data_IF_577162763216
#
_entry.id   IF_577162763216
#
_cell.length_a   1.000
_cell.length_b   1.000
_cell.length_c   1.000
_cell.angle_alpha   90.00
_cell.angle_beta   90.00
_cell.angle_gamma   90.00
#
_symmetry.space_group_name_H-M   'P 1'
#
loop_
_entity.id
_entity.type
_entity.pdbx_description
1 polymer ?
#
# COMPACT_ATOMS: atom_id res chain seq x y z
N UNK A 1 -34.33 -0.65 22.84
CA UNK A 1 -32.27 -0.11 23.02
C UNK A 1 -32.09 -0.98 24.61
N UNK A 2 -32.19 -2.66 24.48
CA UNK A 2 -31.63 -3.45 25.44
C UNK A 2 -30.06 -3.01 25.72
N UNK A 3 -29.76 -2.61 27.48
CA UNK A 3 -28.55 -2.50 27.31
C UNK A 3 -27.41 -3.14 27.49
N UNK A 4 -26.33 -2.80 26.49
CA UNK A 4 -24.88 -3.74 26.92
C UNK A 4 -24.38 -4.08 28.72
N UNK A 5 -25.14 -4.74 28.53
CA UNK A 5 -24.74 -5.61 30.00
C UNK A 5 -22.81 -6.02 29.40
N UNK A 6 -21.78 -5.19 30.05
CA UNK A 6 -20.78 -6.02 30.17
C UNK A 6 -20.56 -7.29 30.56
N UNK A 7 -20.10 -8.37 30.66
CA UNK A 7 -20.51 -9.81 31.07
C UNK A 7 -18.89 -9.21 31.50
N UNK A 8 -18.75 -9.28 33.01
CA UNK A 8 -17.54 -9.31 33.59
C UNK A 8 -16.63 -10.85 33.37
N UNK A 9 -15.85 -10.66 33.49
CA UNK A 9 -14.59 -12.26 32.75
C UNK A 9 -15.09 -13.21 33.69
N UNK A 10 -15.86 -12.84 35.08
CA UNK A 10 -15.80 -13.65 36.57
C UNK A 10 -17.50 -14.60 35.58
N UNK A 11 -18.07 -13.79 35.26
CA UNK A 11 -19.66 -14.40 34.97
C UNK A 11 -19.15 -15.41 33.73
N UNK A 12 -18.21 -14.87 33.10
CA UNK A 12 -18.15 -15.86 31.58
C UNK A 12 -17.74 -17.48 32.18
N UNK A 13 -16.37 -17.54 32.90
CA UNK A 13 -16.37 -19.22 32.96
C UNK A 13 -17.34 -19.52 33.82
N UNK A 14 -18.63 -19.49 34.55
CA UNK A 14 -19.81 -19.95 34.96
C UNK A 14 -21.00 -20.39 34.06
N UNK A 15 -20.73 -20.16 32.61
CA UNK A 15 -21.42 -19.98 30.89
C UNK A 15 -21.64 -22.03 30.84
N UNK A 16 -20.61 -22.54 31.77
CA UNK A 16 -20.36 -24.04 31.06
C UNK A 16 -19.99 -23.98 29.82
N UNK A 17 -19.36 -23.17 28.75
CA UNK A 17 -19.00 -23.32 27.29
C UNK A 17 -17.81 -23.80 27.41
N UNK A 18 -17.69 -23.80 26.33
CA UNK A 18 -16.14 -24.95 25.84
C UNK A 18 -14.55 -24.09 25.26
N UNK A 19 -15.76 -23.21 24.54
CA UNK A 19 -15.32 -22.15 23.96
C UNK A 19 -15.45 -20.86 23.54
N UNK A 20 -15.41 -20.22 23.12
CA UNK A 20 -15.85 -18.76 22.46
C UNK A 20 -14.80 -18.23 21.89
N UNK A 21 -15.59 -17.49 20.77
CA UNK A 21 -14.73 -17.21 18.99
C UNK A 21 -15.31 -15.39 19.44
N UNK A 22 -14.03 -15.03 20.04
CA UNK A 22 -14.45 -13.49 19.50
C UNK A 22 -14.01 -12.80 18.78
N UNK A 23 -14.60 -11.43 18.47
CA UNK A 23 -13.98 -10.63 17.08
C UNK A 23 -13.23 -9.25 17.66
N UNK A 24 -12.89 -8.33 17.07
CA UNK A 24 -12.94 -6.88 17.15
C UNK A 24 -10.93 -6.77 17.22
N UNK A 25 -10.55 -7.96 17.61
CA UNK A 25 -8.97 -7.68 17.22
C UNK A 25 -8.15 -8.10 16.26
N UNK A 26 -7.37 -7.57 15.69
CA UNK A 26 -6.99 -8.11 14.18
C UNK A 26 -5.80 -8.75 14.26
N UNK A 27 -4.96 -9.15 15.68
CA UNK A 27 -3.76 -9.99 16.30
C UNK A 27 -4.79 -10.96 16.90
N UNK A 28 -4.13 -12.51 16.62
CA UNK A 28 -4.11 -13.77 17.29
C UNK A 28 -3.67 -13.76 18.91
N UNK A 29 -5.05 -14.27 19.37
CA UNK A 29 -5.17 -14.16 21.04
C UNK A 29 -5.76 -15.44 21.37
N UNK A 30 -5.41 -16.20 22.05
CA UNK A 30 -5.39 -16.82 22.72
C UNK A 30 -5.62 -17.05 24.63
N UNK A 31 -6.10 -17.15 25.34
CA UNK A 31 -6.06 -17.40 26.90
C UNK A 31 -7.44 -17.85 27.26
N UNK A 32 -6.96 -18.46 28.36
CA UNK A 32 -8.39 -19.39 29.35
C UNK A 32 -8.93 -19.12 30.42
N UNK A 33 -10.16 -18.81 31.00
CA UNK A 33 -10.87 -17.94 31.80
C UNK A 33 -11.98 -18.96 32.68
N UNK A 34 -11.18 -20.02 33.98
CA UNK A 34 -12.11 -21.11 33.94
C UNK A 34 -11.52 -22.44 33.16
N UNK A 35 -12.30 -23.18 32.62
CA UNK A 35 -12.52 -24.53 31.99
C UNK A 35 -12.81 -23.47 30.18
N UNK A 36 -12.90 -22.70 30.07
CA UNK A 36 -13.48 -22.23 28.72
C UNK A 36 -12.41 -21.32 28.16
N UNK A 37 -12.15 -21.47 27.02
CA UNK A 37 -10.85 -21.50 26.04
C UNK A 37 -11.47 -20.17 24.86
N UNK A 38 -11.29 -18.91 25.40
CA UNK A 38 -11.04 -18.25 24.39
C UNK A 38 -10.24 -17.36 23.21
N UNK A 39 -10.61 -17.03 22.26
CA UNK A 39 -10.10 -17.39 21.21
C UNK A 39 -10.39 -15.90 20.12
N UNK A 40 -9.21 -15.47 19.82
CA UNK A 40 -9.56 -13.62 18.79
C UNK A 40 -8.53 -14.58 17.83
N UNK A 41 -9.61 -14.94 16.74
CA UNK A 41 -8.36 -14.99 15.87
C UNK A 41 -7.99 -14.44 14.75
N UNK A 42 -8.34 -12.93 15.03
CA UNK A 42 -7.48 -12.03 14.59
C UNK A 42 -8.06 -11.78 12.90
N UNK A 43 -7.41 -11.25 12.35
CA UNK A 43 -7.32 -10.87 10.65
C UNK A 43 -6.79 -11.90 9.97
N UNK A 44 -7.18 -12.64 8.90
CA UNK A 44 -6.84 -13.30 7.89
C UNK A 44 -5.77 -12.63 6.74
N UNK A 45 -5.61 -11.33 6.69
CA UNK A 45 -4.62 -10.60 5.91
C UNK A 45 -4.79 -9.09 6.44
N UNK A 46 -3.80 -8.79 6.24
CA UNK A 46 -3.18 -7.13 6.75
C UNK A 46 -4.17 -6.26 6.33
N UNK A 47 -4.31 -5.02 7.66
CA UNK A 47 -5.25 -4.34 7.43
C UNK A 47 -4.80 -3.32 7.13
N UNK A 48 -3.47 -2.79 7.23
CA UNK A 48 -2.93 -1.59 6.94
C UNK A 48 -1.45 -2.18 6.05
N UNK A 49 -0.72 -1.21 5.44
CA UNK A 49 0.77 -1.45 4.81
C UNK A 49 1.44 -1.59 5.71
N UNK A 50 2.21 -2.67 5.75
CA UNK A 50 3.62 -2.55 6.65
C UNK A 50 2.71 -3.32 8.38
N UNK A 51 1.41 -4.17 8.12
CA UNK A 51 0.95 -4.97 9.06
C UNK A 51 1.73 -6.53 8.90
N UNK A 52 2.44 -7.07 9.43
CA UNK A 52 3.19 -7.96 8.95
C UNK A 52 3.33 -9.58 9.92
N UNK A 53 2.55 -9.19 10.84
CA UNK A 53 1.83 -10.24 12.42
C UNK A 53 1.64 -11.67 11.38
N UNK A 54 2.07 -12.92 11.74
CA UNK A 54 1.40 -14.11 11.33
C UNK A 54 0.08 -13.97 11.57
N UNK A 55 -0.92 -14.81 10.73
CA UNK A 55 -2.36 -14.94 10.59
C UNK A 55 -2.60 -16.35 10.72
N UNK A 56 -3.19 -16.56 11.19
CA UNK A 56 -4.03 -17.92 11.29
C UNK A 56 -5.56 -17.82 10.97
N UNK A 57 -5.58 -19.31 10.25
CA UNK A 57 -6.99 -19.63 10.50
C UNK A 57 -7.08 -20.69 11.73
N UNK A 58 -7.60 -20.53 12.15
CA UNK A 58 -8.04 -21.39 13.58
C UNK A 58 -9.49 -22.14 13.59
N UNK A 59 -8.71 -23.68 13.40
CA UNK A 59 -9.82 -24.60 13.54
C UNK A 59 -10.16 -24.92 15.19
N UNK A 60 -11.73 -25.02 15.24
CA UNK A 60 -12.05 -25.91 16.81
C UNK A 60 -12.22 -27.13 15.99
N UNK A 61 -11.43 -28.07 16.81
CA UNK A 61 -12.05 -29.20 16.95
C UNK A 61 -12.58 -30.00 18.29
N UNK A 62 -14.33 -30.47 18.07
CA UNK A 62 -15.17 -30.63 18.79
C UNK A 62 -15.66 -31.80 18.92
N UNK A 63 -14.83 -32.60 18.67
CA UNK A 63 -14.52 -34.07 19.47
C UNK A 63 -14.89 -34.72 20.99
N UNK A 64 -15.80 -35.43 21.19
CA UNK A 64 -16.36 -35.77 22.85
C UNK A 64 -15.24 -35.49 23.60
N UNK A 65 -14.09 -36.04 23.51
CA UNK A 65 -12.90 -36.03 24.58
C UNK A 65 -11.94 -34.99 24.45
N UNK A 66 -11.77 -34.54 23.38
CA UNK A 66 -10.78 -33.34 23.85
C UNK A 66 -11.28 -32.19 22.61
N UNK A 67 -11.42 -31.14 23.06
CA UNK A 67 -11.79 -29.64 22.84
C UNK A 67 -10.39 -28.73 22.61
N UNK A 68 -9.89 -28.80 21.94
CA UNK A 68 -8.77 -27.79 21.84
C UNK A 68 -9.28 -27.11 20.12
N UNK A 69 -8.19 -25.98 20.12
CA UNK A 69 -8.07 -25.10 18.94
C UNK A 69 -6.44 -25.32 18.42
N UNK A 70 -6.89 -25.10 17.26
CA UNK A 70 -5.61 -25.51 16.19
C UNK A 70 -5.43 -24.22 15.52
N UNK A 71 -4.81 -23.18 15.69
CA UNK A 71 -4.08 -21.64 14.93
C UNK A 71 -3.57 -22.52 14.08
N UNK A 72 -3.57 -22.37 12.57
CA UNK A 72 -2.62 -22.79 11.49
C UNK A 72 -2.10 -21.72 10.89
N UNK A 73 -0.49 -21.00 10.32
CA UNK A 73 -0.35 -20.40 9.81
C UNK A 73 -1.18 -20.27 8.91
N UNK A 74 -1.72 -18.94 8.52
CA UNK A 74 -2.48 -18.62 6.75
C UNK A 74 -1.53 -17.63 6.12
N UNK A 75 -1.01 -18.33 5.43
CA UNK A 75 0.50 -17.62 4.44
C UNK A 75 -0.75 -16.79 3.50
N UNK A 76 -1.20 -15.67 3.56
CA UNK A 76 -2.23 -14.50 3.01
C UNK A 76 -0.49 -13.83 2.16
N UNK A 77 -0.66 -13.09 0.60
CA UNK A 77 0.34 -12.46 0.66
C UNK A 77 0.16 -11.35 0.93
N UNK A 78 1.75 -10.51 1.44
CA UNK A 78 1.40 -9.17 2.51
C UNK A 78 1.29 -8.02 1.51
N UNK A 79 0.59 -6.59 2.34
CA UNK A 79 0.27 -5.91 2.22
C UNK A 79 1.26 -4.70 2.53
N UNK A 80 2.27 -3.86 1.33
CA UNK A 80 3.61 -3.26 2.17
C UNK A 80 3.59 -1.57 1.38
N UNK A 81 4.38 -1.38 2.26
CA UNK A 81 4.92 0.06 1.96
C UNK A 81 6.45 -0.02 1.32
N UNK A 82 6.50 0.69 0.24
CA UNK A 82 8.00 0.92 0.11
C UNK A 82 8.17 2.12 -0.99
N UNK A 83 9.48 2.40 -1.24
CA UNK A 83 10.06 3.49 -1.71
C UNK A 83 10.54 2.35 -3.38
N UNK A 84 10.57 3.34 -4.26
CA UNK A 84 10.91 3.26 -5.70
C UNK A 84 11.84 3.74 -6.41
N UNK A 85 13.20 3.67 -6.51
CA UNK A 85 13.91 4.97 -6.98
C UNK A 85 13.67 4.53 -8.38
N UNK A 86 13.06 5.81 -9.23
CA UNK A 86 13.28 5.75 -10.59
C UNK A 86 14.66 5.52 -10.94
N UNK A 87 15.55 6.48 -10.83
CA UNK A 87 16.94 7.02 -11.63
C UNK A 87 17.42 5.58 -11.59
N UNK A 88 17.57 4.39 -10.72
CA UNK A 88 18.33 3.75 -10.47
C UNK A 88 18.19 2.37 -11.37
N UNK A 89 16.66 2.67 -12.07
CA UNK A 89 16.27 0.72 -12.93
C UNK A 89 16.00 1.47 -14.14
N UNK A 90 16.31 2.45 -14.50
CA UNK A 90 16.22 2.71 -16.32
C UNK A 90 15.09 2.66 -16.88
N UNK A 91 13.88 3.25 -15.88
CA UNK A 91 12.31 3.50 -16.33
C UNK A 91 12.40 4.39 -17.38
N UNK A 92 12.14 3.93 -18.62
CA UNK A 92 11.36 4.67 -19.91
C UNK A 92 10.43 5.34 -19.99
N UNK A 93 9.34 4.32 -19.84
CA UNK A 93 8.04 4.97 -20.14
C UNK A 93 7.23 4.02 -18.66
N UNK A 94 5.38 4.54 -19.02
CA UNK A 94 4.64 3.67 -17.90
C UNK A 94 4.66 2.08 -17.98
N UNK A 95 4.72 1.53 -19.48
CA UNK A 95 4.98 0.50 -19.13
C UNK A 95 5.90 -0.42 -18.86
N UNK A 96 7.28 0.36 -19.03
CA UNK A 96 8.71 0.16 -17.97
C UNK A 96 8.42 -0.13 -16.62
N UNK A 97 7.95 0.76 -15.92
CA UNK A 97 7.55 1.01 -14.91
C UNK A 97 6.85 0.21 -13.76
N UNK A 98 5.49 0.07 -14.69
CA UNK A 98 4.73 -1.13 -14.78
C UNK A 98 5.56 -2.84 -14.99
N UNK A 99 6.26 -3.04 -15.46
CA UNK A 99 7.04 -4.23 -15.61
C UNK A 99 7.61 -4.38 -14.58
N UNK A 100 8.78 -3.17 -13.65
CA UNK A 100 9.50 -2.99 -12.94
C UNK A 100 8.69 -3.43 -11.16
N UNK A 101 7.87 -2.28 -11.39
CA UNK A 101 6.77 -2.45 -10.19
C UNK A 101 6.57 -4.33 -10.19
N UNK A 102 5.87 -4.65 -11.10
CA UNK A 102 5.34 -6.19 -11.34
C UNK A 102 6.13 -7.36 -10.92
N UNK A 103 7.74 -6.87 -11.16
CA UNK A 103 8.49 -7.81 -10.93
C UNK A 103 9.25 -7.89 -9.50
N UNK A 104 9.01 -6.64 -8.89
CA UNK A 104 9.87 -6.44 -7.98
C UNK A 104 9.02 -6.51 -6.78
N UNK A 105 7.28 -6.22 -6.44
CA UNK A 105 6.72 -6.73 -5.63
C UNK A 105 5.51 -8.22 -5.82
N UNK A 106 6.46 -9.11 -6.91
CA UNK A 106 5.58 -10.34 -6.93
C UNK A 106 5.85 -11.12 -5.61
N UNK A 107 4.83 -11.57 -5.44
CA UNK A 107 3.99 -12.59 -4.05
C UNK A 107 3.44 -11.35 -3.54
N UNK A 108 3.34 -10.12 -3.79
CA UNK A 108 2.56 -9.14 -2.79
C UNK A 108 1.02 -9.30 -3.09
N UNK A 109 -0.10 -9.31 -2.22
CA UNK A 109 -1.48 -8.81 -2.70
C UNK A 109 -1.40 -7.03 -3.04
N UNK A 110 -0.83 -6.07 -1.83
CA UNK A 110 -0.84 -4.95 -2.66
C UNK A 110 0.21 -4.04 -2.18
N UNK A 111 0.96 -3.27 -2.73
CA UNK A 111 1.89 -2.18 -2.55
C UNK A 111 1.13 -0.54 -2.41
N UNK A 112 1.45 0.03 -1.58
CA UNK A 112 2.05 1.70 -1.98
C UNK A 112 3.24 1.77 -2.14
N UNK A 113 3.61 2.22 -2.84
CA UNK A 113 4.87 3.13 -3.71
C UNK A 113 4.92 4.26 -3.72
N UNK A 114 5.82 4.42 -2.86
CA UNK A 114 6.01 6.29 -3.26
C UNK A 114 7.53 5.80 -4.40
N UNK A 115 7.14 6.36 -5.37
CA UNK A 115 8.09 6.65 -6.33
C UNK A 115 9.49 8.12 -6.34
N UNK A 116 10.80 7.52 -6.25
CA UNK A 116 11.72 8.28 -5.40
C UNK A 116 12.95 8.35 -6.33
N UNK A 117 13.36 9.70 -6.43
CA UNK A 117 14.55 10.13 -7.35
C UNK A 117 14.54 10.74 -8.71
N UNK A 118 15.08 10.90 -9.21
CA UNK A 118 15.25 11.60 -10.73
C UNK A 118 14.08 10.96 -11.66
N UNK A 119 13.21 11.80 -12.07
CA UNK A 119 12.58 10.86 -13.36
C UNK A 119 12.66 11.99 -14.33
N UNK A 120 13.09 11.24 -15.47
CA UNK A 120 13.77 11.64 -16.63
C UNK A 120 11.94 12.48 -17.25
N UNK A 121 10.93 12.07 -16.78
CA UNK A 121 9.50 12.68 -17.77
C UNK A 121 8.45 12.24 -16.41
N UNK A 122 7.75 13.61 -15.98
CA UNK A 122 6.38 13.09 -15.15
C UNK A 122 5.50 11.64 -15.74
N UNK A 123 5.74 10.84 -14.96
CA UNK A 123 4.47 9.66 -15.11
C UNK A 123 3.12 10.13 -14.87
N UNK A 124 2.38 8.93 -16.03
CA UNK A 124 0.67 9.01 -15.86
C UNK A 124 0.59 7.88 -14.87
N UNK A 125 0.32 8.08 -13.79
CA UNK A 125 0.17 7.00 -12.69
C UNK A 125 -0.88 6.43 -13.02
N UNK A 126 -2.23 7.08 -13.64
CA UNK A 126 -3.19 6.32 -14.03
C UNK A 126 -3.01 4.77 -15.04
N UNK A 127 -2.06 5.41 -15.75
CA UNK A 127 -2.11 4.39 -17.02
C UNK A 127 -1.25 3.38 -16.53
N UNK A 128 -0.13 2.90 -15.66
CA UNK A 128 0.07 1.98 -15.52
C UNK A 128 -0.28 0.96 -14.72
N UNK A 129 -1.07 0.71 -14.24
CA UNK A 129 -2.45 -0.25 -13.82
C UNK A 129 -2.79 -0.52 -15.20
N UNK A 130 -2.88 -0.35 -16.52
CA UNK A 130 -2.94 -1.15 -18.09
C UNK A 130 -2.08 -1.34 -18.45
N UNK A 131 -0.66 -1.38 -18.00
CA UNK A 131 0.56 -2.40 -18.27
C UNK A 131 0.83 -3.55 -17.44
N UNK A 132 0.31 -3.33 -16.18
CA UNK A 132 0.51 -4.39 -15.34
C UNK A 132 -0.39 -5.53 -16.03
N UNK A 133 0.92 -7.02 -15.64
CA UNK A 133 0.17 -8.30 -15.61
C UNK A 133 -0.53 -9.06 -15.19
N UNK A 134 -1.58 -9.72 -16.02
CA UNK A 134 -2.53 -10.41 -15.19
C UNK A 134 -2.15 -10.84 -13.79
N UNK A 135 -2.37 -11.21 -12.74
CA UNK A 135 -2.19 -11.24 -11.43
C UNK A 135 -1.04 -10.57 -10.59
N UNK A 136 -0.43 -9.08 -10.97
CA UNK A 136 -0.01 -8.35 -10.60
C UNK A 136 -0.56 -8.14 -9.49
N UNK A 137 0.17 -7.32 -8.33
CA UNK A 137 -0.28 -6.84 -6.91
C UNK A 137 -1.12 -5.48 -7.46
N UNK A 138 -2.12 -4.88 -6.35
CA UNK A 138 -2.64 -3.67 -6.64
C UNK A 138 -2.05 -3.04 -6.10
N UNK A 139 -1.32 -1.75 -6.74
CA UNK A 139 -0.75 -0.71 -6.68
C UNK A 139 -1.37 -0.03 -6.40
N UNK A 140 -0.94 1.08 -4.87
CA UNK A 140 -1.49 2.53 -4.56
C UNK A 140 0.01 3.54 -5.02
N UNK A 141 -0.16 4.25 -6.20
CA UNK A 141 1.07 4.85 -6.48
C UNK A 141 0.79 5.93 -5.86
N UNK A 142 2.42 6.80 -5.53
CA UNK A 142 2.61 7.74 -4.94
C UNK A 142 3.85 8.37 -5.64
N UNK A 143 3.45 9.89 -6.48
CA UNK A 143 4.78 10.12 -7.44
C UNK A 143 5.59 11.25 -6.49
N UNK A 144 6.83 10.94 -6.21
CA UNK A 144 7.52 11.95 -5.43
C UNK A 144 8.40 11.96 -6.14
N UNK A 145 8.70 11.99 -7.54
CA UNK A 145 10.05 11.63 -8.36
C UNK A 145 10.31 13.67 -8.54
N UNK A 146 11.43 13.35 -8.37
CA UNK A 146 12.44 14.95 -9.10
C UNK A 146 12.41 15.32 -10.12
N UNK A 147 12.03 16.53 -11.29
CA UNK A 147 12.26 16.64 -12.23
C UNK A 147 12.68 17.75 -12.61
N UNK A 148 14.43 17.42 -11.78
CA UNK A 148 15.13 18.43 -11.59
C UNK A 148 16.14 18.20 -12.77
N UNK A 149 15.90 17.38 -13.83
CA UNK A 149 16.86 16.58 -14.55
C UNK A 149 15.84 16.13 -16.27
N UNK A 150 14.62 16.31 -16.07
CA UNK A 150 13.66 16.65 -16.98
C UNK A 150 14.04 17.93 -18.36
N UNK A 151 14.91 16.92 -19.74
CA UNK A 151 15.58 17.84 -20.44
C UNK A 151 14.14 18.20 -21.28
N UNK A 152 13.42 18.90 -21.40
CA UNK A 152 12.13 19.81 -21.84
C UNK A 152 12.45 19.33 -23.88
N UNK A 153 11.43 19.02 -24.29
CA UNK A 153 11.72 19.40 -25.79
C UNK A 153 11.48 20.34 -26.68
N UNK A 154 10.45 21.13 -26.35
CA UNK A 154 10.24 22.22 -26.81
C UNK A 154 11.16 23.51 -26.41
N UNK A 155 11.41 24.38 -26.78
CA UNK A 155 11.81 25.76 -26.35
C UNK A 155 10.44 26.79 -25.38
N UNK A 156 9.71 26.67 -25.29
CA UNK A 156 8.43 27.03 -24.17
C UNK A 156 8.83 26.03 -23.53
N UNK A 157 8.53 24.63 -23.52
CA UNK A 157 8.62 23.86 -22.36
C UNK A 157 9.70 23.87 -21.66
N UNK A 158 11.65 24.25 -22.00
CA UNK A 158 12.59 24.44 -21.63
C UNK A 158 12.32 26.08 -20.80
N UNK A 159 11.86 27.03 -21.62
CA UNK A 159 11.74 28.13 -20.72
C UNK A 159 10.98 28.01 -19.44
N UNK A 160 9.80 27.31 -19.34
CA UNK A 160 9.03 27.13 -18.32
C UNK A 160 9.55 26.16 -16.93
N UNK A 161 10.42 25.09 -17.57
CA UNK A 161 11.50 23.72 -16.59
C UNK A 161 12.08 25.54 -16.00
N UNK A 162 12.84 26.13 -16.54
CA UNK A 162 14.03 27.21 -16.30
C UNK A 162 13.42 28.21 -14.91
N UNK A 163 12.66 28.84 -15.31
CA UNK A 163 11.56 29.79 -14.66
C UNK A 163 11.42 28.85 -13.44
N UNK A 164 10.51 27.71 -13.43
CA UNK A 164 10.31 27.20 -12.37
C UNK A 164 11.44 26.88 -11.44
N UNK A 165 12.63 26.11 -11.66
CA UNK A 165 14.00 25.91 -11.31
C UNK A 165 14.53 27.61 -10.58
N UNK A 166 14.79 28.48 -10.88
CA UNK A 166 14.78 29.62 -10.79
C UNK A 166 14.64 30.46 -9.28
N UNK A 167 13.04 29.89 -9.65
CA UNK A 167 11.80 30.72 -8.41
C UNK A 167 12.08 29.12 -7.15
N UNK A 168 12.83 28.08 -7.75
CA UNK A 168 12.70 26.95 -6.53
C UNK A 168 13.83 27.42 -5.32
N UNK A 169 15.15 27.93 -6.43
CA UNK A 169 16.55 27.88 -6.11
C UNK A 169 16.34 29.20 -4.78
N UNK A 170 15.12 30.17 -4.55
CA UNK A 170 15.96 30.97 -3.58
C UNK A 170 14.00 30.79 -2.37
N UNK A 171 13.46 29.86 -2.51
CA UNK A 171 12.30 29.57 -2.01
C UNK A 171 12.54 28.73 -0.71
N UNK A 172 11.15 28.64 0.05
CA UNK A 172 11.43 28.16 1.40
C UNK A 172 10.71 26.52 1.16
N UNK A 173 10.93 25.54 2.16
CA UNK A 173 10.33 24.36 1.65
C UNK A 173 9.03 24.33 1.37
N UNK A 174 8.16 24.76 2.02
CA UNK A 174 6.75 24.59 1.66
C UNK A 174 6.12 25.47 0.01
N UNK A 175 6.97 26.47 -0.11
CA UNK A 175 6.98 26.89 -1.84
C UNK A 175 7.46 26.01 -2.72
N UNK A 176 8.61 25.67 -2.58
CA UNK A 176 9.32 24.56 -3.30
C UNK A 176 8.40 23.18 -3.25
N UNK A 177 7.61 22.86 -2.40
CA UNK A 177 7.22 21.68 -2.76
C UNK A 177 5.69 21.94 -3.67
N UNK A 178 5.15 23.09 -3.65
CA UNK A 178 4.06 23.98 -4.65
C UNK A 178 4.81 24.12 -5.68
N UNK A 179 5.90 24.42 -6.14
CA UNK A 179 6.55 24.88 -7.12
C UNK A 179 7.07 23.16 -8.08
N UNK A 180 7.54 22.26 -7.20
CA UNK A 180 7.55 21.16 -7.90
C UNK A 180 6.19 20.68 -8.23
N UNK A 181 5.12 20.39 -7.25
CA UNK A 181 3.95 20.03 -8.05
C UNK A 181 3.40 21.02 -9.53
N UNK A 182 3.50 22.46 -9.13
CA UNK A 182 3.42 23.05 -10.72
C UNK A 182 4.02 22.59 -11.74
N UNK A 183 5.53 22.55 -11.49
CA UNK A 183 6.55 21.55 -12.62
C UNK A 183 6.05 20.44 -12.99
N UNK A 184 5.16 19.06 -12.43
CA UNK A 184 4.63 18.52 -12.96
C UNK A 184 3.68 18.60 -13.75
N UNK A 185 2.66 19.44 -13.17
CA UNK A 185 1.44 19.69 -13.85
C UNK A 185 1.57 20.07 -15.14
N UNK A 186 3.26 21.41 -15.42
CA UNK A 186 3.24 21.66 -16.69
C UNK A 186 4.09 21.18 -17.53
N UNK A 187 4.34 20.49 -17.12
CA UNK A 187 5.32 19.16 -18.33
C UNK A 187 4.30 17.92 -18.50
N UNK A 188 3.18 17.25 -17.69
CA UNK A 188 2.44 16.67 -18.25
C UNK A 188 1.83 16.81 -19.47
N UNK A 189 1.23 18.51 -18.85
CA UNK A 189 0.51 18.85 -20.17
C UNK A 189 1.06 19.18 -21.39
N UNK A 190 2.54 19.39 -21.50
CA UNK A 190 3.23 19.77 -22.29
C UNK A 190 3.10 18.52 -23.67
N UNK A 191 3.37 17.29 -22.81
CA UNK A 191 3.26 16.08 -23.41
C UNK A 191 1.66 15.66 -23.99
N UNK A 192 0.86 15.88 -23.36
CA UNK A 192 -0.31 15.49 -23.78
C UNK A 192 -0.67 16.27 -25.44
N UNK A 193 0.25 17.63 -25.27
CA UNK A 193 0.00 18.31 -26.39
C UNK A 193 0.77 18.08 -27.67
N UNK A 194 2.25 17.19 -27.32
CA UNK A 194 3.03 16.75 -28.17
C UNK A 194 2.41 15.52 -28.62
N UNK A 195 1.66 14.33 -27.88
CA UNK A 195 0.81 13.21 -28.45
C UNK A 195 -0.41 13.59 -29.12
N UNK A 196 -1.03 14.76 -28.81
CA UNK A 196 -2.17 15.10 -29.53
C UNK A 196 -1.87 15.52 -31.19
N UNK A 197 -0.73 16.18 -31.14
CA UNK A 197 -0.52 16.94 -32.79
C UNK A 197 0.69 15.90 -33.44
N UNK A 198 0.36 14.56 -32.91
CA UNK A 198 1.39 13.24 -33.55
C UNK A 198 0.33 12.60 -34.07
N UNK A 199 -0.76 12.34 -33.45
CA UNK A 199 -2.23 11.48 -34.00
C UNK A 199 -2.93 12.00 -34.98
#
# INVERSE_FOLDING_TARGET
>A
REGSRSLLSADLGELGLDCVVLGGRHDYQEYEIGNTTFVYPGALCGLTYGDWDERFLVFANLDDEVKNIDPRVWDAPPIVEAKFEVASEAVADESSLAAHLAEKFSGVAMARVTLTGTAPYPFDLDVVPQHLPEGAPLFDLIDDTDLSDVMAGSTMQQRFVAQIREKMDGADTATKRKLRHALRIGVARFRELEVSDAA
#
